data_IF_864585665701
#
_entry.id   IF_864585665701
#
_cell.length_a   1.000
_cell.length_b   1.000
_cell.length_c   1.000
_cell.angle_alpha   90.00
_cell.angle_beta   90.00
_cell.angle_gamma   90.00
#
_symmetry.space_group_name_H-M   'P 1'
#
loop_
_entity.id
_entity.type
_entity.pdbx_description
1 polymer ?
#
# COMPACT_ATOMS: atom_id res chain seq x y z
N UNK A 1 -16.28 13.46 4.42
CA UNK A 1 -17.21 12.80 4.35
C UNK A 1 -17.84 11.51 3.54
N UNK A 2 -17.14 10.80 3.09
CA UNK A 2 -17.59 9.16 2.37
C UNK A 2 -18.88 9.04 2.22
N UNK A 3 -20.06 9.39 1.38
CA UNK A 3 -21.51 8.95 1.88
C UNK A 3 -21.24 7.54 2.66
N UNK A 4 -22.59 7.08 3.22
CA UNK A 4 -22.50 5.75 3.76
C UNK A 4 -22.94 5.05 2.62
N UNK A 5 -23.42 5.73 1.68
CA UNK A 5 -23.54 4.52 0.13
C UNK A 5 -22.27 4.26 -0.83
N UNK A 6 -21.76 5.17 -0.39
CA UNK A 6 -20.83 5.10 -1.53
C UNK A 6 -19.43 3.59 -1.08
N UNK A 7 -19.78 3.99 0.79
CA UNK A 7 -18.72 3.19 1.20
C UNK A 7 -19.36 1.32 1.49
N UNK A 8 -20.95 1.44 1.02
CA UNK A 8 -21.80 0.18 1.12
C UNK A 8 -21.79 -0.21 -0.79
N UNK A 9 -21.60 0.53 -1.52
CA UNK A 9 -21.45 0.38 -2.68
C UNK A 9 -20.15 -0.79 -3.10
N UNK A 10 -18.90 0.40 -2.45
CA UNK A 10 -17.62 0.00 -2.83
C UNK A 10 -17.33 -1.41 -2.30
N UNK A 11 -18.17 -1.96 -0.95
CA UNK A 11 -18.45 -3.35 -0.31
C UNK A 11 -18.90 -4.38 -0.85
N UNK A 12 -20.03 -4.01 -1.81
CA UNK A 12 -20.90 -4.96 -2.43
C UNK A 12 -20.39 -5.40 -3.54
N UNK A 13 -20.12 -3.87 -4.41
CA UNK A 13 -19.13 -4.40 -5.68
C UNK A 13 -18.09 -5.43 -5.59
N UNK A 14 -16.74 -4.66 -4.50
CA UNK A 14 -15.84 -5.87 -4.14
C UNK A 14 -16.25 -6.89 -3.84
N UNK A 15 -16.84 -7.49 -2.96
CA UNK A 15 -17.54 -8.68 -2.61
C UNK A 15 -18.05 -9.21 -3.84
N UNK A 16 -19.20 -8.61 -4.87
CA UNK A 16 -19.24 -9.34 -5.78
C UNK A 16 -18.20 -9.78 -6.99
N UNK A 17 -17.43 -8.89 -6.81
CA UNK A 17 -16.28 -9.38 -7.97
C UNK A 17 -15.31 -10.11 -7.66
N UNK A 18 -14.71 -10.60 -6.26
CA UNK A 18 -14.13 -11.72 -5.84
C UNK A 18 -15.10 -12.66 -5.11
N UNK A 19 -16.39 -12.41 -4.83
CA UNK A 19 -16.74 -14.05 -5.00
C UNK A 19 -16.96 -14.43 -6.46
N UNK A 20 -17.66 -13.76 -7.68
CA UNK A 20 -17.34 -14.39 -8.76
C UNK A 20 -16.11 -14.69 -9.60
N UNK A 21 -15.28 -14.42 -9.02
CA UNK A 21 -13.49 -14.77 -9.42
C UNK A 21 -12.68 -16.05 -8.49
N UNK A 22 -13.83 -16.30 -6.98
CA UNK A 22 -13.55 -17.49 -6.61
C UNK A 22 -13.85 -18.90 -7.60
N UNK A 23 -14.89 -18.92 -7.94
CA UNK A 23 -15.98 -20.00 -8.77
C UNK A 23 -15.00 -20.94 -9.70
N UNK A 24 -14.32 -20.03 -10.29
CA UNK A 24 -13.01 -20.51 -11.25
C UNK A 24 -11.90 -21.43 -10.99
N UNK A 25 -11.46 -21.19 -9.60
CA UNK A 25 -10.41 -21.69 -8.50
C UNK A 25 -10.74 -23.49 -8.23
N UNK A 26 -12.70 -23.41 -7.78
CA UNK A 26 -12.96 -24.11 -8.12
C UNK A 26 -13.16 -25.78 -8.40
N UNK A 27 -13.20 -25.42 -9.79
CA UNK A 27 -13.11 -26.14 -10.68
C UNK A 27 -11.83 -26.89 -11.17
N UNK A 28 -10.56 -26.35 -10.86
CA UNK A 28 -9.06 -26.63 -11.30
C UNK A 28 -8.28 -27.31 -10.57
N UNK A 29 -8.82 -28.03 -9.55
CA UNK A 29 -8.23 -28.77 -8.35
C UNK A 29 -6.93 -27.79 -7.77
N UNK A 30 -6.66 -26.35 -8.19
CA UNK A 30 -5.20 -26.00 -8.14
C UNK A 30 -5.14 -25.05 -6.90
N UNK A 31 -6.16 -25.63 -5.66
CA UNK A 31 -5.35 -24.95 -4.93
C UNK A 31 -4.86 -25.82 -4.16
N UNK A 32 -5.12 -27.02 -4.28
CA UNK A 32 -4.07 -28.48 -3.48
C UNK A 32 -2.87 -28.47 -4.02
N UNK A 33 -3.13 -27.99 -5.53
CA UNK A 33 -0.92 -28.11 -6.05
C UNK A 33 -0.48 -27.47 -5.29
N UNK A 34 0.44 -28.12 -4.90
CA UNK A 34 1.48 -27.30 -4.23
C UNK A 34 2.44 -26.87 -5.22
N UNK A 35 2.34 -26.81 -6.29
CA UNK A 35 3.01 -26.47 -7.38
C UNK A 35 2.40 -24.55 -7.99
N UNK A 36 1.40 -24.79 -7.89
CA UNK A 36 -0.03 -23.69 -8.31
C UNK A 36 0.78 -22.80 -7.43
N UNK A 37 0.97 -23.10 -5.87
CA UNK A 37 0.68 -22.21 -4.75
C UNK A 37 2.20 -21.54 -4.82
N UNK A 38 3.21 -22.43 -5.36
CA UNK A 38 4.75 -21.81 -5.59
C UNK A 38 4.58 -20.81 -6.25
N UNK A 39 4.07 -21.01 -7.55
CA UNK A 39 3.86 -19.96 -8.56
C UNK A 39 3.26 -18.54 -8.40
N UNK A 40 1.98 -18.72 -7.41
CA UNK A 40 1.04 -17.78 -6.96
C UNK A 40 2.29 -17.10 -5.79
N UNK A 41 2.60 -17.17 -5.23
CA UNK A 41 3.85 -17.08 -3.87
C UNK A 41 4.54 -16.01 -4.46
N UNK A 42 5.30 -16.47 -5.92
CA UNK A 42 6.27 -15.91 -6.48
C UNK A 42 5.53 -14.42 -7.18
N UNK A 43 4.30 -14.79 -7.86
CA UNK A 43 3.77 -13.82 -8.41
C UNK A 43 3.18 -12.59 -7.77
N UNK A 44 2.66 -12.63 -6.37
CA UNK A 44 2.46 -12.35 -5.22
C UNK A 44 3.87 -11.51 -4.86
N UNK A 45 5.08 -12.03 -4.46
CA UNK A 45 5.96 -11.16 -4.29
C UNK A 45 6.39 -9.96 -5.48
N UNK A 46 6.62 -10.67 -6.66
CA UNK A 46 6.67 -10.11 -7.77
C UNK A 46 5.93 -8.77 -7.98
N UNK A 47 4.89 -8.93 -7.56
CA UNK A 47 3.44 -7.82 -7.41
C UNK A 47 3.90 -6.72 -6.58
N UNK A 48 4.37 -7.20 -4.98
CA UNK A 48 4.29 -6.29 -4.24
C UNK A 48 5.33 -5.47 -4.49
N UNK A 49 6.90 -6.31 -4.67
CA UNK A 49 8.23 -5.80 -4.62
C UNK A 49 8.24 -4.78 -6.04
N UNK A 50 7.45 -5.12 -7.07
CA UNK A 50 8.25 -4.03 -7.73
C UNK A 50 7.71 -3.00 -7.81
N UNK A 51 6.34 -2.56 -7.09
CA UNK A 51 6.09 -1.30 -6.36
C UNK A 51 6.53 -1.07 -5.91
N UNK A 52 6.97 -1.98 -4.63
CA UNK A 52 7.68 -1.05 -3.15
C UNK A 52 8.80 -0.55 -3.95
N UNK A 53 10.15 -0.86 -5.29
CA UNK A 53 11.20 -0.50 -5.64
C UNK A 53 11.13 0.62 -5.72
N UNK A 54 9.73 1.27 -6.64
CA UNK A 54 9.59 2.89 -7.12
C UNK A 54 9.74 3.85 -5.65
N UNK A 55 9.38 3.21 -4.52
CA UNK A 55 9.31 3.85 -3.52
C UNK A 55 10.42 4.90 -3.00
N UNK A 56 11.65 4.28 -2.82
CA UNK A 56 12.87 4.66 -2.72
C UNK A 56 13.14 6.59 -3.37
N UNK A 57 12.85 6.65 -4.41
CA UNK A 57 12.58 7.98 -4.93
C UNK A 57 11.77 8.85 -4.34
N UNK A 58 11.10 8.50 -3.17
CA UNK A 58 10.33 9.42 -2.44
C UNK A 58 10.40 9.25 -0.71
N UNK A 59 11.60 9.12 -0.48
CA UNK A 59 12.36 8.70 1.20
C UNK A 59 11.32 9.11 2.21
N UNK A 60 10.11 9.63 2.10
CA UNK A 60 9.64 10.22 3.88
C UNK A 60 8.16 9.68 3.58
N UNK A 61 7.90 8.84 2.35
CA UNK A 61 6.23 8.15 2.32
C UNK A 61 6.47 6.83 1.19
N UNK A 62 7.96 6.80 1.29
CA UNK A 62 8.43 5.65 0.09
C UNK A 62 7.29 4.08 0.16
N UNK A 63 7.24 4.30 1.39
CA UNK A 63 6.43 2.43 1.73
C UNK A 63 5.04 2.84 1.72
N UNK A 64 4.42 4.12 1.98
CA UNK A 64 2.99 4.60 1.95
C UNK A 64 2.41 4.43 0.41
N UNK A 65 3.44 5.31 -0.05
CA UNK A 65 2.91 5.55 -1.87
C UNK A 65 3.23 4.05 -2.08
N UNK A 66 4.13 3.11 -2.15
CA UNK A 66 4.38 1.59 -2.87
C UNK A 66 2.74 0.87 -2.68
N UNK A 67 2.50 0.94 -0.93
CA UNK A 67 2.13 -0.08 -0.66
C UNK A 67 0.16 1.00 -1.51
N UNK A 68 0.16 1.72 -1.42
CA UNK A 68 -1.30 2.34 -2.21
C UNK A 68 -1.22 2.32 -3.67
N UNK A 69 0.01 2.28 -4.42
CA UNK A 69 -0.24 1.67 -5.51
C UNK A 69 -0.52 -0.04 -5.93
N UNK A 70 -0.20 -0.67 -4.80
CA UNK A 70 -0.37 -1.97 -4.96
C UNK A 70 -2.22 -2.33 -4.99
N UNK A 71 -2.93 -1.52 -5.03
CA UNK A 71 -4.46 -2.02 -5.41
C UNK A 71 -4.52 -2.47 -6.18
N UNK A 72 -4.73 -3.63 -7.03
CA UNK A 72 -5.45 -4.37 -7.88
C UNK A 72 -7.08 -3.59 -8.05
N UNK A 73 -7.24 -3.47 -9.07
CA UNK A 73 -8.57 -3.49 -9.67
C UNK A 73 -9.55 -5.06 -9.92
N UNK A 74 -10.62 -4.97 -10.58
CA UNK A 74 -11.57 -6.11 -11.38
C UNK A 74 -10.70 -6.38 -12.69
N UNK A 75 -9.75 -5.26 -13.05
CA UNK A 75 -9.42 -5.30 -14.32
C UNK A 75 -8.27 -6.18 -14.79
N UNK A 76 -7.48 -6.24 -13.36
CA UNK A 76 -6.72 -7.59 -13.12
C UNK A 76 -7.00 -9.18 -13.53
N UNK A 77 -8.11 -9.15 -13.14
CA UNK A 77 -9.19 -9.89 -12.84
C UNK A 77 -9.81 -10.59 -14.52
N UNK A 78 -10.00 -9.72 -15.45
CA UNK A 78 -10.61 -9.71 -16.51
C UNK A 78 -9.06 -9.52 -17.85
N UNK A 79 -8.18 -9.06 -17.44
CA UNK A 79 -6.81 -9.04 -18.26
C UNK A 79 -6.86 -10.85 -18.50
N UNK A 80 -6.85 -11.24 -16.61
CA UNK A 80 -6.31 -13.16 -16.72
C UNK A 80 -6.95 -13.63 -17.62
N UNK A 81 -8.40 -13.54 -17.14
CA UNK A 81 -9.32 -14.17 -17.95
C UNK A 81 -9.56 -14.29 -19.76
N UNK A 82 -9.19 -12.78 -20.18
CA UNK A 82 -8.76 -12.77 -21.97
C UNK A 82 -7.71 -13.47 -22.14
N UNK A 83 -6.81 -13.78 -21.31
CA UNK A 83 -5.03 -14.00 -21.49
C UNK A 83 -5.63 -15.70 -21.12
N UNK A 84 -6.16 -16.37 -20.41
CA UNK A 84 -6.62 -17.43 -20.75
C UNK A 84 -7.66 -18.03 -21.99
N UNK A 85 -8.21 -17.17 -22.01
CA UNK A 85 -9.40 -17.15 -23.30
C UNK A 85 -8.49 -17.32 -24.83
N UNK A 86 -7.33 -16.73 -24.61
CA UNK A 86 -6.44 -16.50 -25.90
C UNK A 86 -5.78 -17.78 -26.11
N UNK A 87 -5.59 -18.38 -24.61
CA UNK A 87 -4.90 -20.00 -25.09
C UNK A 87 -2.79 -19.10 -24.22
N UNK A 88 -2.79 -18.14 -23.45
CA UNK A 88 -1.66 -17.53 -23.86
C UNK A 88 -1.12 -17.73 -22.55
N UNK A 89 -1.84 -18.04 -21.43
CA UNK A 89 -2.03 -18.71 -19.85
C UNK A 89 -2.31 -20.43 -19.63
N UNK A 90 -1.46 -20.95 -19.41
CA UNK A 90 -1.42 -22.17 -19.06
C UNK A 90 -2.68 -22.19 -17.51
N UNK A 91 -3.56 -23.15 -17.19
CA UNK A 91 -4.90 -23.35 -16.73
C UNK A 91 -4.15 -23.23 -15.13
N UNK A 92 -3.10 -23.83 -14.63
CA UNK A 92 -1.88 -23.70 -13.43
C UNK A 92 -1.74 -22.25 -13.20
N UNK A 93 -1.34 -21.53 -14.39
CA UNK A 93 -0.63 -19.95 -14.29
C UNK A 93 -2.19 -18.94 -13.81
N UNK A 94 -3.51 -19.34 -14.60
CA UNK A 94 -4.26 -18.87 -14.72
C UNK A 94 -4.50 -18.80 -13.05
N UNK A 95 -4.88 -20.27 -12.06
CA UNK A 95 -5.21 -19.87 -11.09
C UNK A 95 -4.10 -19.40 -9.75
N UNK A 96 -2.97 -19.66 -10.43
CA UNK A 96 -1.80 -18.89 -9.77
C UNK A 96 -2.11 -17.41 -9.75
N UNK A 97 -2.33 -16.82 -10.77
CA UNK A 97 -2.14 -15.51 -10.86
C UNK A 97 -3.40 -15.19 -10.16
N UNK A 98 -4.70 -15.72 -10.21
CA UNK A 98 -6.11 -15.30 -9.03
C UNK A 98 -5.33 -15.63 -8.02
N UNK A 99 -4.70 -16.60 -7.24
CA UNK A 99 -4.70 -16.67 -5.85
C UNK A 99 -3.63 -15.53 -5.63
N UNK A 100 -2.51 -15.16 -6.60
CA UNK A 100 -1.39 -14.16 -5.66
C UNK A 100 -2.58 -12.94 -6.03
N UNK A 101 -3.50 -12.33 -6.82
CA UNK A 101 -4.19 -11.08 -7.01
C UNK A 101 -5.17 -11.04 -6.16
N UNK A 102 -5.80 -12.07 -5.23
CA UNK A 102 -6.55 -12.34 -4.05
C UNK A 102 -6.25 -11.89 -2.77
N UNK A 103 -4.50 -12.63 -2.54
CA UNK A 103 -3.69 -12.39 -1.25
C UNK A 103 -3.44 -10.42 -1.53
N UNK A 104 -2.94 -10.02 -2.64
CA UNK A 104 -2.36 -8.71 -2.72
C UNK A 104 -3.49 -8.01 -2.40
N UNK A 105 -4.56 -7.99 -2.72
CA UNK A 105 -6.21 -7.21 -2.39
C UNK A 105 -6.31 -7.38 -0.81
N UNK A 106 -6.14 -8.64 -0.36
CA UNK A 106 -6.09 -9.12 1.19
C UNK A 106 -5.34 -7.89 1.74
N UNK A 107 -4.13 -8.67 1.65
CA UNK A 107 -3.15 -8.15 2.08
C UNK A 107 -2.44 -6.25 2.37
N UNK A 108 -2.69 -5.73 1.18
CA UNK A 108 -2.22 -4.29 0.99
C UNK A 108 -3.57 -3.39 1.97
N UNK A 109 -4.91 -3.57 2.23
CA UNK A 109 -5.54 -2.52 3.02
C UNK A 109 -5.20 -2.69 4.75
N UNK A 110 -4.37 -4.15 5.17
CA UNK A 110 -4.30 -4.09 6.13
C UNK A 110 -2.84 -3.81 6.59
N UNK A 111 -1.54 -3.46 5.02
CA UNK A 111 -0.65 -3.14 5.28
C UNK A 111 -0.88 -1.81 5.02
N UNK A 112 -1.23 -1.06 4.22
CA UNK A 112 -1.62 0.44 4.08
C UNK A 112 -1.54 0.91 5.65
N UNK A 113 -2.96 0.33 5.90
CA UNK A 113 -3.28 0.49 8.05
C UNK A 113 -2.10 0.64 8.90
N UNK A 114 -1.34 -0.21 8.81
CA UNK A 114 0.04 -0.54 9.48
C UNK A 114 0.70 0.61 9.03
N UNK A 115 1.15 1.28 8.06
CA UNK A 115 1.97 1.72 7.59
C UNK A 115 1.62 2.90 7.59
N UNK A 116 0.25 3.92 7.44
CA UNK A 116 -0.22 4.80 8.21
C UNK A 116 -0.23 4.96 9.75
N UNK A 117 -0.46 4.10 9.82
CA UNK A 117 -0.58 4.12 11.93
C UNK A 117 1.32 4.80 12.28
N UNK A 118 2.47 4.12 11.70
CA UNK A 118 3.49 3.93 11.70
C UNK A 118 3.98 5.76 11.14
N UNK A 119 3.81 5.97 10.04
CA UNK A 119 3.73 7.37 9.76
C UNK A 119 2.95 8.41 10.58
N UNK A 120 1.74 8.64 10.66
CA UNK A 120 1.09 9.43 11.91
C UNK A 120 2.22 9.75 13.49
N UNK A 121 2.78 8.34 13.67
CA UNK A 121 3.34 8.19 15.14
C UNK A 121 4.34 8.86 14.78
N UNK A 122 5.40 8.58 13.45
CA UNK A 122 6.77 9.66 13.36
C UNK A 122 6.07 11.19 13.56
N UNK A 123 5.37 12.12 12.93
CA UNK A 123 4.75 12.73 12.13
C UNK A 123 4.57 13.61 13.90
N UNK A 124 4.03 12.74 14.26
CA UNK A 124 3.32 13.07 15.76
C UNK A 124 4.89 13.12 16.91
N UNK A 125 5.74 12.54 16.67
CA UNK A 125 6.67 12.59 17.56
C UNK A 125 8.53 13.90 16.72
N UNK A 126 8.07 14.19 15.35
CA UNK A 126 9.03 14.83 15.00
C UNK A 126 8.44 16.78 15.47
N UNK A 127 6.81 16.00 15.62
CA UNK A 127 6.05 17.46 16.14
C UNK A 127 6.75 17.93 17.40
N UNK A 128 6.85 16.58 18.69
CA UNK A 128 6.88 16.57 19.95
C UNK A 128 8.63 16.73 19.97
N UNK A 129 9.42 17.02 19.15
CA UNK A 129 10.47 17.37 18.87
C UNK A 129 11.12 18.60 19.08
N UNK A 130 10.09 19.13 17.75
CA UNK A 130 10.06 20.52 17.74
C UNK A 130 9.94 21.82 18.60
N UNK A 131 9.57 21.54 19.74
CA UNK A 131 9.08 22.55 20.81
C UNK A 131 10.63 22.95 21.63
N UNK A 132 11.61 21.74 21.74
CA UNK A 132 12.74 22.10 22.19
C UNK A 132 14.13 22.59 21.80
N UNK A 133 14.46 22.52 20.42
CA UNK A 133 15.58 23.05 19.67
C UNK A 133 14.94 24.33 19.08
N UNK A 134 14.16 25.10 19.11
CA UNK A 134 13.43 26.50 19.03
C UNK A 134 13.36 27.04 20.64
N UNK A 135 13.49 26.72 21.41
CA UNK A 135 13.86 27.50 22.68
C UNK A 135 14.95 28.30 22.86
N UNK A 136 16.41 27.39 22.31
CA UNK A 136 17.48 27.87 22.79
C UNK A 136 18.12 28.56 21.42
N UNK A 137 17.43 28.53 20.31
CA UNK A 137 17.95 29.40 19.21
C UNK A 137 17.23 31.05 19.50
N UNK A 138 15.95 30.58 20.04
CA UNK A 138 15.20 32.27 20.41
C UNK A 138 16.09 32.92 21.61
N UNK A 139 16.88 31.74 22.65
CA UNK A 139 17.50 32.40 23.75
C UNK A 139 18.62 33.14 23.25
N UNK A 140 19.38 32.51 22.25
CA UNK A 140 20.61 32.83 21.59
C UNK A 140 20.21 34.27 20.73
N UNK A 141 19.11 34.28 19.78
CA UNK A 141 19.01 35.85 19.42
C UNK A 141 18.37 36.88 19.97
N UNK A 142 18.11 36.89 21.42
CA UNK A 142 17.68 38.26 21.76
C UNK A 142 18.78 38.57 22.93
N UNK A 143 19.65 37.54 23.16
CA UNK A 143 21.28 38.11 24.08
C UNK A 143 21.46 39.19 23.02
N UNK A 144 22.39 38.66 21.82
CA UNK A 144 22.24 39.17 20.67
C UNK A 144 21.76 40.56 20.37
N UNK A 145 20.17 40.50 20.38
CA UNK A 145 19.42 42.33 20.16
C UNK A 145 19.57 42.73 21.64
N UNK A 146 20.14 42.73 22.50
CA UNK A 146 19.80 43.01 23.82
C UNK A 146 21.36 43.76 24.05
N UNK A 147 22.24 43.12 23.01
CA UNK A 147 23.71 43.41 23.11
C UNK A 147 24.05 45.01 22.03
N UNK A 148 23.41 45.20 21.68
CA UNK A 148 23.10 46.12 20.31
C UNK A 148 22.53 47.20 20.39
N UNK A 149 21.35 47.41 21.51
CA UNK A 149 20.74 48.63 21.63
C UNK A 149 21.27 49.60 22.85
N UNK A 150 22.26 48.72 23.71
CA UNK A 150 22.42 49.89 24.64
C UNK A 150 23.92 51.31 24.07
N UNK A 151 23.67 52.35 23.63
CA UNK A 151 24.57 53.19 23.29
C UNK A 151 25.55 53.87 24.34
N UNK A 152 27.09 54.10 23.87
CA UNK A 152 27.72 53.79 24.95
C UNK A 152 27.29 55.83 25.67
N UNK A 153 27.23 56.00 26.85
CA UNK A 153 27.73 57.17 27.51
C UNK A 153 27.19 58.59 27.22
#
# INVERSE_FOLDING_TARGET
RISSVTAWGARLFFSATVAFTVPSLVHTEGLRDPQVLAKAAVMFFAGVFGKLLIGPFQTDAALLVGLGMNGRGEFSFLINDEAHDEELTTEQDFAAAIIALLLINLLTPIAFRHALQTSSREEDKHEAAAPAERADSVADAKDVEIALVQPPT
#
